data_IF_782013946611
#
_entry.id   IF_782013946611
#
_cell.length_a   1.000
_cell.length_b   1.000
_cell.length_c   1.000
_cell.angle_alpha   90.00
_cell.angle_beta   90.00
_cell.angle_gamma   90.00
#
_symmetry.space_group_name_H-M   'P 1'
#
loop_
_entity.id
_entity.type
_entity.pdbx_description
1 polymer ?
#
# COMPACT_ATOMS: atom_id res chain seq x y z
N UNK A 1 0.42 -14.08 6.29
CA UNK A 1 0.59 -14.78 4.90
C UNK A 1 1.35 -13.09 4.27
N UNK A 2 2.70 -13.48 3.41
CA UNK A 2 3.36 -12.79 2.63
C UNK A 2 2.24 -13.16 1.23
N UNK A 3 1.72 -12.28 0.49
CA UNK A 3 0.89 -12.37 -0.66
C UNK A 3 2.23 -12.86 -1.58
N UNK A 4 2.42 -14.09 -2.07
CA UNK A 4 2.99 -14.28 -3.83
C UNK A 4 3.65 -12.88 -3.86
N UNK A 5 4.46 -12.61 -4.95
CA UNK A 5 4.76 -11.60 -5.18
C UNK A 5 4.20 -11.00 -6.68
N UNK A 6 3.11 -11.59 -7.60
CA UNK A 6 2.53 -11.53 -8.45
C UNK A 6 1.00 -11.19 -7.84
N UNK A 7 0.77 -11.31 -6.33
CA UNK A 7 -0.52 -10.69 -6.12
C UNK A 7 -0.41 -9.46 -5.72
N UNK A 8 0.86 -8.85 -5.04
CA UNK A 8 1.37 -7.65 -4.91
C UNK A 8 1.23 -6.71 -5.29
N UNK A 9 2.20 -7.20 -7.03
CA UNK A 9 2.00 -6.29 -8.21
C UNK A 9 0.70 -5.83 -8.82
N UNK A 10 -0.07 -6.68 -8.75
CA UNK A 10 -1.67 -6.77 -9.22
C UNK A 10 -2.46 -6.05 -8.34
N UNK A 11 -1.90 -5.96 -6.69
CA UNK A 11 -2.82 -4.44 -5.88
C UNK A 11 -2.08 -3.48 -6.04
N UNK A 12 -0.88 -3.26 -6.09
CA UNK A 12 -0.26 -2.18 -6.42
C UNK A 12 -0.67 -1.53 -7.86
N UNK A 13 -1.20 -2.35 -8.97
CA UNK A 13 -1.21 -1.88 -10.54
C UNK A 13 -2.83 -1.43 -10.13
N UNK A 14 -3.64 -1.89 -9.06
CA UNK A 14 -5.30 -1.36 -9.09
C UNK A 14 -5.09 -0.33 -8.37
N UNK A 15 -4.30 0.06 -7.39
CA UNK A 15 -4.38 1.14 -6.67
C UNK A 15 -3.65 2.27 -7.49
N UNK A 16 -2.51 1.96 -8.21
CA UNK A 16 -2.36 2.74 -9.52
C UNK A 16 -3.36 3.38 -9.90
N UNK A 17 -4.39 2.75 -10.61
CA UNK A 17 -5.46 3.24 -11.24
C UNK A 17 -6.20 4.38 -10.73
N UNK A 18 -6.45 4.63 -9.33
CA UNK A 18 -6.43 6.08 -8.58
C UNK A 18 -5.70 7.22 -8.75
N UNK A 19 -4.45 6.97 -8.67
CA UNK A 19 -3.58 8.15 -8.79
C UNK A 19 -3.12 8.42 -7.35
N UNK A 20 -2.79 7.74 -7.04
CA UNK A 20 -1.78 7.61 -5.39
C UNK A 20 -1.21 9.13 -5.98
N UNK A 21 -0.88 9.49 -5.11
CA UNK A 21 0.41 10.47 -4.94
C UNK A 21 1.37 9.70 -4.80
N UNK A 22 3.19 10.54 -5.16
CA UNK A 22 4.17 9.82 -4.70
C UNK A 22 4.99 9.58 -3.56
N UNK A 23 4.25 9.90 -2.31
CA UNK A 23 4.68 9.26 -1.16
C UNK A 23 3.77 7.56 -1.28
N UNK A 24 2.54 8.06 -1.70
CA UNK A 24 2.08 6.81 -1.06
C UNK A 24 2.06 5.65 -2.58
N UNK A 25 2.72 6.11 -3.92
CA UNK A 25 3.15 5.21 -4.85
C UNK A 25 4.00 4.37 -4.40
N UNK A 26 5.68 5.20 -3.18
CA UNK A 26 6.46 4.60 -3.00
C UNK A 26 6.48 3.54 -2.00
N UNK A 27 5.29 3.85 -1.14
CA UNK A 27 4.84 3.01 0.14
C UNK A 27 4.48 1.76 -0.43
N UNK A 28 3.61 2.31 -1.54
CA UNK A 28 3.03 1.06 -2.43
C UNK A 28 3.97 -0.05 -2.68
N UNK A 29 4.88 0.18 -3.18
CA UNK A 29 6.52 0.03 -4.67
C UNK A 29 6.99 -0.82 -3.27
N UNK A 30 7.45 -0.48 -2.13
CA UNK A 30 8.13 -0.88 -1.10
C UNK A 30 7.26 -2.00 -0.53
N UNK A 31 6.01 -2.35 -0.53
CA UNK A 31 5.34 -3.47 -0.06
C UNK A 31 5.09 -4.33 -1.59
N UNK A 32 5.19 -3.98 -2.49
CA UNK A 32 5.68 -4.73 -3.45
C UNK A 32 7.08 -5.64 -3.65
N UNK A 33 8.02 -4.58 -3.24
CA UNK A 33 9.28 -4.93 -3.36
C UNK A 33 9.87 -6.22 -1.76
N UNK A 34 8.66 -6.20 -0.86
CA UNK A 34 8.95 -6.92 0.15
C UNK A 34 8.38 -7.70 0.52
N UNK A 35 7.19 -7.90 -0.70
CA UNK A 35 6.11 -9.35 -0.87
C UNK A 35 5.11 -8.91 -0.23
N UNK A 36 4.89 -8.43 0.34
CA UNK A 36 3.93 -7.58 1.31
C UNK A 36 4.35 -7.08 2.23
N UNK A 37 3.36 -6.56 3.47
CA UNK A 37 3.75 -6.20 4.79
C UNK A 37 4.62 -7.59 5.59
N UNK A 38 5.51 -7.04 6.12
CA UNK A 38 6.89 -7.78 6.85
C UNK A 38 6.63 -6.94 8.33
N UNK A 39 6.69 -8.33 9.70
CA UNK A 39 6.64 -7.83 11.25
C UNK A 39 8.18 -7.24 11.18
N UNK A 40 9.00 -7.34 10.16
CA UNK A 40 10.53 -6.89 10.94
C UNK A 40 10.72 -5.50 9.95
N UNK A 41 9.54 -5.01 9.09
CA UNK A 41 9.79 -4.27 8.04
C UNK A 41 10.16 -2.69 8.65
N UNK A 42 10.99 -1.88 8.73
CA UNK A 42 11.55 -0.70 10.01
C UNK A 42 10.21 0.60 9.60
N UNK A 43 9.45 0.97 8.37
CA UNK A 43 9.13 1.42 7.48
C UNK A 43 7.45 0.92 6.96
N UNK A 44 7.46 -0.36 8.06
CA UNK A 44 6.16 -1.31 7.89
C UNK A 44 5.04 0.30 8.48
N UNK A 45 5.29 0.75 9.01
CA UNK A 45 3.86 1.67 10.51
C UNK A 45 3.91 2.58 9.21
N UNK A 46 4.84 3.34 8.55
CA UNK A 46 4.67 4.43 8.05
C UNK A 46 4.24 4.30 6.49
N UNK A 47 4.60 3.44 5.75
CA UNK A 47 4.23 3.17 4.99
C UNK A 47 2.70 2.85 4.67
N UNK A 48 2.60 1.87 6.09
CA UNK A 48 0.85 1.58 5.78
C UNK A 48 -0.05 2.77 6.39
N UNK A 49 0.36 4.05 7.29
CA UNK A 49 0.06 5.07 7.38
C UNK A 49 -0.28 5.79 6.28
N UNK A 50 0.88 5.83 5.58
CA UNK A 50 0.82 6.85 4.37
C UNK A 50 -0.52 6.04 3.05
N UNK A 51 -0.23 4.93 2.89
CA UNK A 51 -1.49 4.17 1.66
C UNK A 51 -2.86 4.83 2.84
N UNK A 52 -3.10 4.29 4.21
CA UNK A 52 -4.38 4.35 5.23
C UNK A 52 -5.02 5.83 4.94
N UNK A 53 -4.47 6.76 5.18
CA UNK A 53 -4.35 8.12 5.53
C UNK A 53 -4.98 8.39 3.79
N UNK A 54 -4.36 7.80 2.50
CA UNK A 54 -4.85 8.35 1.47
C UNK A 54 -5.92 7.29 1.13
N UNK A 55 -6.47 6.61 1.62
CA UNK A 55 -7.56 5.53 1.13
C UNK A 55 -8.60 6.59 1.55
N UNK A 56 -8.45 6.95 2.92
CA UNK A 56 -9.78 7.24 3.69
C UNK A 56 -9.75 9.05 2.46
N UNK A 57 -8.81 9.71 2.19
CA UNK A 57 -9.15 10.55 1.45
C UNK A 57 -10.01 10.27 -0.04
N UNK A 58 -9.78 9.21 -0.56
CA UNK A 58 -10.55 8.73 -1.72
C UNK A 58 -11.97 7.76 -1.61
N UNK A 59 -12.03 7.53 -0.21
CA UNK A 59 -13.16 6.84 0.05
C UNK A 59 -13.27 7.24 1.55
N UNK A 60 -14.41 8.77 1.71
CA UNK A 60 -14.53 9.08 2.95
C UNK A 60 -15.62 7.95 3.47
N UNK A 61 -16.29 7.33 3.13
CA UNK A 61 -17.52 6.33 3.27
C UNK A 61 -16.55 5.02 3.64
N UNK A 62 -15.31 4.85 4.01
CA UNK A 62 -15.27 3.39 4.21
C UNK A 62 -15.04 3.42 5.82
N UNK A 63 -16.48 2.78 6.16
CA UNK A 63 -17.34 3.17 7.62
C UNK A 63 -16.34 2.23 8.81
N UNK A 64 -16.18 2.56 9.98
CA UNK A 64 -15.44 1.51 10.67
C UNK A 64 -16.04 0.07 11.05
#
# INVERSE_FOLDING_TARGET
>A
MAAKPENARKWADTLEKYGPPDPVKAAIEHFVTTVGARPDDPDLNSNRDSITGWIKQICPNVNP
#
